data_IF_784562565234
#
_entry.id   IF_784562565234
#
_cell.length_a   1.000
_cell.length_b   1.000
_cell.length_c   1.000
_cell.angle_alpha   90.00
_cell.angle_beta   90.00
_cell.angle_gamma   90.00
#
_symmetry.space_group_name_H-M   'P 1'
#
loop_
_entity.id
_entity.type
_entity.pdbx_description
1 polymer ?
#
# COMPACT_ATOMS: atom_id res chain seq x y z
N UNK A 1 -12.68 -12.72 -25.33
CA UNK A 1 -12.07 -12.98 -24.51
C UNK A 1 -10.75 -12.26 -25.30
N UNK A 2 -10.33 -11.18 -24.29
CA UNK A 2 -9.05 -10.58 -24.89
C UNK A 2 -7.73 -11.23 -24.41
N UNK A 3 -7.24 -11.95 -24.84
CA UNK A 3 -5.88 -12.92 -24.29
C UNK A 3 -4.54 -11.42 -24.38
N UNK A 4 -4.36 -10.90 -23.02
CA UNK A 4 -3.16 -10.22 -22.84
C UNK A 4 -2.26 -10.88 -22.97
N UNK A 5 -1.34 -9.95 -23.69
CA UNK A 5 0.65 -11.10 -23.88
C UNK A 5 1.38 -11.02 -22.51
N UNK A 6 1.81 -11.41 -22.65
CA UNK A 6 3.02 -12.17 -20.62
C UNK A 6 3.68 -10.27 -21.04
N UNK A 7 3.76 -9.85 -21.92
CA UNK A 7 4.55 -8.42 -21.82
C UNK A 7 3.31 -7.57 -20.77
N UNK A 8 2.00 -7.39 -21.57
CA UNK A 8 0.97 -6.70 -21.18
C UNK A 8 0.93 -6.77 -19.53
N UNK A 9 0.75 -8.61 -19.28
CA UNK A 9 0.67 -8.19 -17.80
C UNK A 9 1.52 -8.51 -16.69
N UNK A 10 3.09 -8.74 -17.29
CA UNK A 10 4.17 -7.74 -16.45
C UNK A 10 4.07 -6.48 -16.83
N UNK A 11 3.74 -5.56 -17.36
CA UNK A 11 3.96 -4.05 -17.41
C UNK A 11 2.24 -3.87 -16.25
N UNK A 12 1.27 -4.54 -16.36
CA UNK A 12 -0.01 -4.31 -15.62
C UNK A 12 0.82 -4.58 -14.05
N UNK A 13 1.77 -5.51 -13.76
CA UNK A 13 1.99 -5.84 -12.73
C UNK A 13 2.98 -4.91 -12.06
N UNK A 14 4.16 -4.92 -13.07
CA UNK A 14 4.92 -3.63 -12.57
C UNK A 14 4.49 -2.47 -11.80
N UNK A 15 3.29 -1.97 -12.74
CA UNK A 15 2.49 -0.93 -12.54
C UNK A 15 1.84 -1.17 -11.17
N UNK A 16 0.88 -1.92 -11.24
CA UNK A 16 -0.03 -2.23 -9.74
C UNK A 16 1.76 -2.52 -8.18
N UNK A 17 2.45 -3.57 -8.63
CA UNK A 17 3.61 -3.48 -7.41
C UNK A 17 4.33 -2.04 -7.32
N UNK A 18 4.36 -0.97 -7.94
CA UNK A 18 4.62 0.07 -7.61
C UNK A 18 3.83 1.31 -7.28
N UNK A 19 2.38 1.00 -7.48
CA UNK A 19 1.41 2.14 -6.87
C UNK A 19 1.63 1.49 -5.09
N UNK A 20 1.10 0.21 -5.13
CA UNK A 20 0.99 -0.89 -3.95
C UNK A 20 1.86 -0.17 -3.23
N UNK A 21 3.55 -0.24 -3.37
CA UNK A 21 4.42 0.09 -2.41
C UNK A 21 4.17 1.80 -2.21
N UNK A 22 4.13 2.51 -3.41
CA UNK A 22 3.88 4.10 -3.09
C UNK A 22 2.89 4.37 -2.07
N UNK A 23 1.96 3.52 -2.32
CA UNK A 23 0.72 3.42 -1.15
C UNK A 23 0.62 3.39 0.56
N UNK A 24 2.06 2.47 0.45
CA UNK A 24 2.77 2.45 1.79
C UNK A 24 3.45 3.71 2.07
N UNK A 25 4.50 3.89 1.53
CA UNK A 25 5.58 5.00 1.61
C UNK A 25 4.45 6.60 2.18
N UNK A 26 3.58 6.63 1.23
CA UNK A 26 2.81 7.92 1.08
C UNK A 26 2.36 7.86 2.44
N UNK A 27 1.16 7.09 2.97
CA UNK A 27 0.79 6.94 4.39
C UNK A 27 2.18 7.24 5.82
N UNK A 28 2.88 5.94 4.94
CA UNK A 28 4.16 5.73 6.33
C UNK A 28 4.66 6.84 6.48
N UNK A 29 4.97 7.95 5.84
CA UNK A 29 5.90 9.36 5.79
C UNK A 29 4.91 10.30 6.46
N UNK A 30 3.20 10.19 5.99
CA UNK A 30 2.38 11.35 6.32
C UNK A 30 1.97 11.34 8.17
N UNK A 31 2.45 10.46 8.27
CA UNK A 31 2.46 10.17 9.76
C UNK A 31 4.05 9.96 10.64
N UNK A 32 5.03 10.38 9.88
CA UNK A 32 5.92 11.28 10.51
C UNK A 32 7.20 9.78 10.39
N UNK A 33 6.75 8.95 9.90
CA UNK A 33 7.74 7.78 9.48
C UNK A 33 8.72 8.34 8.15
N UNK A 34 9.44 7.47 7.91
CA UNK A 34 10.34 7.54 7.29
C UNK A 34 10.93 6.06 5.76
N UNK A 35 10.97 5.93 4.84
CA UNK A 35 11.34 4.61 4.24
C UNK A 35 11.69 4.67 3.02
N UNK A 36 11.71 3.24 2.17
CA UNK A 36 12.06 3.30 0.86
C UNK A 36 11.27 2.48 0.44
N UNK A 37 10.31 2.89 -0.69
CA UNK A 37 9.62 1.75 -1.81
C UNK A 37 10.93 1.54 -2.71
N UNK A 38 10.56 -0.28 -3.15
CA UNK A 38 11.53 -0.77 -3.97
C UNK A 38 10.60 -1.51 -4.99
N UNK A 39 10.88 -2.10 -6.25
CA UNK A 39 10.29 -3.14 -7.21
C UNK A 39 10.89 -3.63 -7.58
N UNK A 40 11.28 -5.10 -8.12
CA UNK A 40 12.01 -5.59 -8.72
C UNK A 40 11.26 -6.64 -9.10
N UNK A 41 12.34 -7.54 -10.57
CA UNK A 41 11.35 -8.72 -11.39
C UNK A 41 11.80 -10.34 -10.40
N UNK A 42 10.47 -10.46 -10.61
CA UNK A 42 10.79 -11.93 -9.99
C UNK A 42 11.60 -12.75 -10.51
N UNK A 43 12.52 -13.91 -10.12
CA UNK A 43 13.29 -14.81 -10.64
C UNK A 43 13.14 -16.17 -10.43
N UNK A 44 11.40 -16.05 -10.02
CA UNK A 44 11.21 -17.55 -9.48
C UNK A 44 10.90 -18.78 -10.62
N UNK A 45 10.90 -17.60 -12.37
CA UNK A 45 10.38 -18.53 -13.40
C UNK A 45 8.95 -18.82 -13.36
N UNK A 46 8.31 -19.71 -12.13
CA UNK A 46 7.09 -20.06 -12.12
C UNK A 46 5.96 -18.62 -12.89
N UNK A 47 5.24 -18.96 -14.08
CA UNK A 47 4.54 -18.43 -14.61
C UNK A 47 3.23 -18.36 -13.44
N UNK A 48 3.09 -18.74 -12.47
CA UNK A 48 1.47 -18.50 -11.59
C UNK A 48 1.92 -17.34 -10.56
N UNK A 49 3.09 -17.01 -10.69
CA UNK A 49 3.63 -16.00 -9.52
C UNK A 49 3.61 -14.67 -10.80
N UNK A 50 3.40 -13.60 -9.28
CA UNK A 50 3.72 -11.81 -10.51
C UNK A 50 5.03 -12.05 -10.66
N UNK A 51 5.09 -11.31 -11.91
CA UNK A 51 6.76 -11.59 -12.62
C UNK A 51 7.10 -10.21 -12.02
N UNK A 52 6.70 -9.46 -10.94
CA UNK A 52 7.24 -8.22 -10.25
C UNK A 52 6.83 -8.08 -8.97
N UNK A 53 7.60 -7.83 -7.45
CA UNK A 53 8.03 -7.77 -6.70
C UNK A 53 7.81 -6.50 -6.13
N UNK A 54 7.37 -6.44 -5.01
CA UNK A 54 7.63 -4.78 -4.43
C UNK A 54 7.82 -5.20 -2.76
N UNK A 55 8.54 -4.23 -1.90
CA UNK A 55 8.36 -3.53 -0.60
C UNK A 55 8.46 -2.12 -0.24
N UNK A 56 8.29 -2.24 0.48
CA UNK A 56 8.30 -0.97 1.41
C UNK A 56 8.90 -0.98 2.83
N UNK A 57 10.22 -0.55 2.81
CA UNK A 57 11.48 -0.70 3.92
C UNK A 57 11.67 0.49 4.78
N UNK A 58 10.60 0.21 6.02
CA UNK A 58 10.72 1.57 7.13
C UNK A 58 12.02 1.50 7.33
N UNK A 59 12.38 2.88 7.30
CA UNK A 59 14.08 3.41 8.06
C UNK A 59 13.34 3.84 9.32
N UNK A 60 12.14 4.48 9.52
CA UNK A 60 12.10 5.31 10.94
C UNK A 60 10.53 5.51 11.13
N UNK A 61 10.84 4.75 12.62
CA UNK A 61 9.03 4.60 12.86
C UNK A 61 8.02 5.75 13.22
N UNK A 62 6.89 6.38 12.56
CA UNK A 62 6.17 7.10 13.34
C UNK A 62 6.13 7.28 14.85
N UNK A 63 5.69 6.14 15.39
CA UNK A 63 5.72 6.17 16.89
C UNK A 63 7.17 6.86 17.82
N UNK A 64 8.37 6.40 16.86
CA UNK A 64 9.91 6.82 17.73
C UNK A 64 9.59 7.70 17.45
N UNK A 65 10.22 8.50 15.96
CA UNK A 65 9.95 9.51 16.10
C UNK A 65 9.33 10.97 16.28
N UNK A 66 7.77 10.53 17.00
CA UNK A 66 7.11 11.51 17.25
C UNK A 66 6.90 11.43 18.97
N UNK A 67 7.47 10.34 19.72
CA UNK A 67 8.18 10.08 20.87
C UNK A 67 9.48 10.92 21.19
N UNK A 68 10.33 10.67 20.06
CA UNK A 68 11.50 11.21 20.51
C UNK A 68 11.53 12.78 20.18
N UNK A 69 10.73 13.81 19.08
CA UNK A 69 10.23 15.17 19.02
C UNK A 69 9.81 15.60 20.05
N UNK A 70 8.51 14.94 20.84
CA UNK A 70 8.25 14.92 22.14
C UNK A 70 9.31 15.56 23.21
N UNK A 71 9.82 14.61 23.47
CA UNK A 71 10.95 14.85 24.53
C UNK A 71 12.11 15.51 24.35
N UNK A 72 12.21 16.21 23.14
CA UNK A 72 13.10 17.39 22.84
C UNK A 72 12.44 18.56 22.68
N UNK A 73 10.78 18.47 22.98
CA UNK A 73 10.32 19.80 23.00
C UNK A 73 9.90 20.43 21.84
N UNK A 74 10.26 19.75 20.19
CA UNK A 74 9.70 19.75 18.97
C UNK A 74 7.94 19.45 18.85
N UNK A 75 7.72 20.13 18.61
CA UNK A 75 6.22 19.91 17.92
C UNK A 75 6.00 18.82 17.26
N UNK A 76 5.00 17.47 17.23
CA UNK A 76 5.33 16.34 16.35
C UNK A 76 3.71 16.02 15.92
N UNK A 77 3.53 15.87 14.48
CA UNK A 77 2.50 15.59 13.94
C UNK A 77 1.66 14.65 14.79
N UNK A 78 0.16 14.69 14.68
CA UNK A 78 -0.52 13.88 15.59
C UNK A 78 -0.40 12.37 14.82
N UNK A 79 -0.45 11.62 15.27
CA UNK A 79 -0.41 9.97 15.11
C UNK A 79 -1.97 9.24 15.27
N UNK A 80 -2.20 8.90 14.33
CA UNK A 80 -3.87 8.11 15.01
C UNK A 80 -4.05 6.87 15.11
N UNK A 81 -4.69 6.73 16.56
CA UNK A 81 -4.27 5.27 17.25
C UNK A 81 -4.27 4.27 16.07
N UNK A 82 -4.99 4.25 15.32
CA UNK A 82 -4.57 3.07 13.94
C UNK A 82 -3.83 3.13 12.99
N UNK A 83 -3.09 4.44 13.33
CA UNK A 83 -2.11 4.26 11.90
C UNK A 83 -1.25 2.96 11.37
N UNK A 84 -1.06 2.33 11.88
CA UNK A 84 -0.70 1.18 11.68
C UNK A 84 -1.59 0.31 10.55
N UNK A 85 -3.23 0.09 11.00
CA UNK A 85 -4.14 -0.42 9.92
C UNK A 85 -3.74 0.53 9.05
N UNK A 86 -4.30 2.00 9.07
CA UNK A 86 -4.36 2.32 7.72
C UNK A 86 -2.91 2.39 6.82
N UNK A 87 -1.77 2.29 7.68
CA UNK A 87 -1.03 2.13 6.35
C UNK A 87 -0.99 0.59 5.88
N UNK A 88 -0.94 -0.61 6.63
CA UNK A 88 -1.68 -2.07 6.60
C UNK A 88 -2.29 -2.15 4.98
N UNK A 89 -3.46 -1.54 4.99
CA UNK A 89 -4.11 -1.76 4.10
C UNK A 89 -3.96 -0.42 2.76
N UNK A 90 -2.82 0.05 2.82
CA UNK A 90 -2.64 1.35 1.78
C UNK A 90 -2.55 1.12 0.32
N UNK A 91 -1.41 -0.11 0.20
CA UNK A 91 -0.99 -0.61 -1.06
C UNK A 91 -2.32 -1.31 -1.60
N UNK A 92 -2.88 -2.19 -1.40
CA UNK A 92 -4.04 -2.63 -1.85
C UNK A 92 -5.13 -1.58 -2.11
N UNK A 93 -5.00 -0.97 -1.50
CA UNK A 93 -6.29 0.69 -1.77
C UNK A 93 -5.74 1.81 -2.39
N UNK A 94 -4.71 1.53 -2.81
CA UNK A 94 -3.36 2.09 -3.68
C UNK A 94 -4.53 1.69 -5.09
N UNK A 95 -3.97 0.34 -5.35
CA UNK A 95 -3.94 -0.26 -6.37
C UNK A 95 -5.55 -0.40 -6.98
N UNK A 96 -6.89 0.07 -6.02
CA UNK A 96 -8.33 -0.03 -6.16
C UNK A 96 -8.17 1.21 -6.87
N UNK A 97 -7.56 2.48 -5.84
CA UNK A 97 -7.47 3.90 -6.81
C UNK A 97 -6.91 4.12 -8.25
N UNK A 98 -5.90 3.33 -8.40
CA UNK A 98 -5.41 2.98 -9.54
C UNK A 98 -6.28 2.36 -10.61
N UNK A 99 -7.27 1.55 -10.50
CA UNK A 99 -7.85 0.95 -11.24
C UNK A 99 -8.81 1.91 -11.57
N UNK A 100 -9.74 2.16 -11.18
CA UNK A 100 -10.38 3.24 -11.40
C UNK A 100 -12.00 2.80 -11.76
N UNK A 101 -11.96 1.66 -10.95
CA UNK A 101 -13.61 1.02 -11.13
C UNK A 101 -14.51 1.38 -10.57
N UNK A 102 -14.04 2.16 -9.69
CA UNK A 102 -15.45 2.27 -8.61
C UNK A 102 -14.14 4.05 -7.82
N UNK A 103 -15.14 5.17 -7.89
CA UNK A 103 -14.81 6.08 -6.73
C UNK A 103 -15.70 6.32 -5.00
N UNK A 104 -16.39 5.01 -5.06
CA UNK A 104 -17.04 4.54 -3.91
C UNK A 104 -15.99 4.37 -2.98
N UNK A 105 -15.76 4.63 -1.73
CA UNK A 105 -15.18 3.88 -0.54
C UNK A 105 -15.61 3.13 0.00
N UNK A 106 -16.90 3.11 -0.03
CA UNK A 106 -17.89 1.87 0.32
C UNK A 106 -17.25 0.30 -0.47
N UNK A 107 -17.62 0.60 -1.10
CA UNK A 107 -17.41 -0.60 -2.98
C UNK A 107 -15.83 -0.85 -2.51
N UNK A 108 -14.92 0.16 -2.40
CA UNK A 108 -13.50 0.02 -2.33
C UNK A 108 -13.21 -0.73 -0.94
N UNK A 109 -13.82 -1.17 -0.14
CA UNK A 109 -13.90 -1.76 1.42
C UNK A 109 -14.59 -3.34 1.14
N UNK A 110 -15.35 -2.85 0.20
CA UNK A 110 -15.98 -4.46 -0.11
C UNK A 110 -14.59 -4.98 -0.65
N UNK A 111 -14.33 -4.59 -1.63
CA UNK A 111 -12.81 -5.31 -2.62
C UNK A 111 -11.70 -5.37 -1.93
N UNK A 112 -11.56 -4.24 -0.76
CA UNK A 112 -10.21 -5.01 -0.06
C UNK A 112 -11.01 -6.31 1.07
N UNK A 113 -11.95 -6.02 1.67
CA UNK A 113 -12.43 -8.06 2.17
C UNK A 113 -12.43 -8.66 1.08
N UNK A 114 -12.67 -8.93 0.07
CA UNK A 114 -12.50 -9.78 -0.65
C UNK A 114 -10.87 -10.18 -1.28
N UNK A 115 -10.50 -9.26 -1.20
CA UNK A 115 -9.00 -9.50 -2.06
C UNK A 115 -7.93 -10.30 -0.37
N UNK A 116 -8.34 -9.62 0.77
CA UNK A 116 -8.05 -10.05 2.11
C UNK A 116 -7.90 -11.46 2.06
N UNK A 117 -9.94 -11.50 1.97
CA UNK A 117 -10.06 -13.78 2.01
C UNK A 117 -9.37 -14.45 1.24
N UNK A 118 -9.22 -13.67 -0.06
CA UNK A 118 -8.69 -15.06 -1.65
C UNK A 118 -7.23 -14.58 -0.84
N UNK A 119 -6.91 -13.77 -0.15
CA UNK A 119 -5.34 -14.28 -0.11
C UNK A 119 -4.16 -13.47 -0.55
N UNK A 120 -4.92 -12.03 -1.48
CA UNK A 120 -4.29 -11.15 -2.23
C UNK A 120 -3.38 -10.38 -1.28
N UNK A 121 -3.34 -10.09 0.47
CA UNK A 121 -2.81 -9.48 1.24
C UNK A 121 -1.53 -10.07 1.64
N UNK A 122 -0.29 -9.53 1.80
CA UNK A 122 0.53 -10.11 2.21
C UNK A 122 0.82 -10.27 3.60
N UNK A 123 1.55 -11.29 4.03
CA UNK A 123 1.87 -11.71 5.82
C UNK A 123 2.12 -10.18 6.13
N UNK A 124 2.75 -9.43 5.77
CA UNK A 124 3.21 -7.93 6.68
C UNK A 124 2.15 -7.08 6.76
N UNK A 125 0.99 -6.75 5.45
CA UNK A 125 0.10 -5.96 5.52
C UNK A 125 -0.63 -6.50 6.79
N UNK A 126 -1.58 -7.79 6.76
CA UNK A 126 -2.27 -8.84 7.78
C UNK A 126 -1.40 -7.86 9.30
N UNK A 127 -0.47 -8.27 9.25
CA UNK A 127 0.24 -7.72 10.51
C UNK A 127 0.04 -6.67 11.27
N UNK A 128 0.44 -5.82 10.60
CA UNK A 128 0.26 -3.69 10.23
C UNK A 128 -1.31 -3.83 10.87
N UNK A 129 -2.67 -4.55 10.23
CA UNK A 129 -3.99 -4.39 10.32
C UNK A 129 -3.89 -5.10 11.40
N UNK A 130 -3.63 -6.45 12.06
CA UNK A 130 -3.31 -7.08 13.13
C UNK A 130 -5.14 -7.79 12.80
N UNK A 131 -4.74 -8.55 11.28
CA UNK A 131 -5.70 -9.90 11.29
C UNK A 131 -5.31 -10.71 11.26
N UNK A 132 -5.58 -11.54 12.22
CA UNK A 132 -4.81 -13.61 12.53
C UNK A 132 -6.31 -13.85 11.47
N UNK A 133 -7.73 -13.51 11.50
CA UNK A 133 -8.31 -14.43 10.44
C UNK A 133 -8.54 -13.88 8.86
N UNK A 134 -8.71 -14.10 7.87
CA UNK A 134 -9.07 -13.35 6.88
C UNK A 134 -10.06 -13.92 6.09
N UNK A 135 -10.62 -14.57 6.70
CA UNK A 135 -12.21 -14.91 6.61
C UNK A 135 -13.25 -13.64 7.21
N UNK A 136 -12.89 -13.20 8.57
CA UNK A 136 -13.54 -12.28 8.71
C UNK A 136 -12.32 -10.93 9.75
N UNK A 137 -11.93 -10.46 8.49
CA UNK A 137 -10.73 -9.49 8.85
C UNK A 137 -11.13 -8.47 9.97
N UNK A 138 -12.32 -8.24 10.15
CA UNK A 138 -12.53 -7.12 11.16
C UNK A 138 -12.52 -5.65 10.87
N UNK A 139 -12.00 -5.18 9.59
CA UNK A 139 -11.74 -3.94 9.63
C UNK A 139 -13.58 -3.03 9.17
N UNK A 140 -13.43 -1.93 9.64
CA UNK A 140 -14.69 -1.47 9.85
C UNK A 140 -14.67 -0.43 8.66
N UNK A 141 -15.21 0.29 8.29
CA UNK A 141 -15.91 0.84 6.81
C UNK A 141 -15.31 1.93 7.23
N UNK A 142 -15.23 2.81 8.10
CA UNK A 142 -14.71 4.40 8.47
C UNK A 142 -13.55 4.03 8.52
N UNK A 143 -12.73 2.79 8.70
CA UNK A 143 -11.26 2.95 9.02
C UNK A 143 -10.65 3.19 7.48
N UNK A 144 -11.89 1.88 6.21
CA UNK A 144 -11.17 2.14 4.75
C UNK A 144 -11.27 3.31 4.59
N UNK A 145 -12.39 4.25 4.93
CA UNK A 145 -12.82 5.31 4.28
C UNK A 145 -12.07 6.51 4.36
N UNK A 146 -11.64 6.57 5.69
CA UNK A 146 -10.64 6.71 6.30
C UNK A 146 -8.73 6.67 5.59
N UNK A 147 -8.45 5.56 5.48
CA UNK A 147 -7.79 5.04 4.39
C UNK A 147 -7.62 5.78 3.21
N UNK A 148 -8.86 5.39 2.35
CA UNK A 148 -8.69 6.32 0.74
C UNK A 148 -9.05 7.62 0.79
N UNK A 149 -9.84 8.15 1.52
CA UNK A 149 -9.63 9.33 1.75
C UNK A 149 -8.06 10.19 1.88
N UNK A 150 -7.18 9.89 2.74
CA UNK A 150 -5.70 10.24 2.98
C UNK A 150 -5.20 9.82 1.60
N UNK A 151 -4.97 8.60 0.94
CA UNK A 151 -4.36 8.39 -0.22
C UNK A 151 -4.91 9.49 -0.91
N UNK A 152 -6.08 9.09 -1.73
CA UNK A 152 -6.44 10.69 -2.37
C UNK A 152 -6.46 12.04 -2.42
N UNK A 153 -5.57 12.67 -1.13
CA UNK A 153 -5.55 13.70 -0.39
C UNK A 153 -3.88 13.49 -1.09
N UNK A 154 -3.17 12.47 -0.72
CA UNK A 154 -1.94 12.32 -1.14
C UNK A 154 -1.61 11.57 -2.67
N UNK A 155 -2.23 11.74 -3.47
CA UNK A 155 -2.45 10.96 -4.64
C UNK A 155 -1.75 11.10 -5.89
N UNK A 156 -1.09 13.00 -5.72
CA UNK A 156 -0.08 13.46 -6.49
C UNK A 156 1.43 13.00 -5.71
N UNK A 157 1.74 12.28 -4.86
CA UNK A 157 2.72 11.85 -4.62
C UNK A 157 2.90 10.39 -4.77
N UNK A 158 1.74 9.49 -4.81
CA UNK A 158 1.55 8.14 -4.44
C UNK A 158 2.15 8.14 -6.07
N UNK A 159 1.56 8.89 -7.18
CA UNK A 159 1.68 9.04 -8.49
C UNK A 159 3.49 9.18 -8.92
N UNK A 160 3.69 9.75 -8.61
CA UNK A 160 5.08 10.36 -8.61
C UNK A 160 6.10 9.19 -7.98
N UNK A 161 6.23 8.78 -6.75
CA UNK A 161 6.52 8.05 -6.60
C UNK A 161 6.65 6.48 -7.40
N UNK A 162 5.81 6.13 -7.69
CA UNK A 162 5.22 5.00 -8.71
C UNK A 162 5.92 5.08 -9.84
N UNK A 163 5.85 6.48 -10.71
CA UNK A 163 6.38 6.50 -11.79
C UNK A 163 8.10 6.69 -11.82
N UNK A 164 8.58 6.80 -10.81
CA UNK A 164 10.09 6.91 -10.55
C UNK A 164 10.32 4.93 -10.00
N UNK A 165 9.59 4.31 -9.33
CA UNK A 165 9.59 2.88 -9.24
C UNK A 165 10.01 2.44 -10.22
N UNK A 166 9.10 2.53 -11.47
CA UNK A 166 8.78 1.75 -12.47
C UNK A 166 9.96 2.29 -13.31
N UNK A 167 10.70 3.69 -13.57
CA UNK A 167 11.48 3.99 -14.44
C UNK A 167 13.11 3.29 -14.05
N UNK A 168 12.51 3.27 -12.67
CA UNK A 168 13.75 2.65 -11.74
C UNK A 168 14.20 1.17 -12.25
N UNK A 169 12.85 0.43 -12.01
CA UNK A 169 12.70 -0.92 -12.26
C UNK A 169 13.56 -1.14 -14.10
N UNK A 170 13.26 -0.37 -14.97
CA UNK A 170 13.72 -0.51 -16.31
C UNK A 170 14.90 -0.37 -16.75
N UNK A 171 15.36 0.25 -15.85
CA UNK A 171 16.96 0.27 -16.10
C UNK A 171 17.99 -0.80 -15.48
#
# INVERSE_FOLDING_TARGET
MIDFTDEQIAARELRNAAYHEAGHKMLYERFGGAGDAVVWKNESGNPEETAWRGQFRPRTCPEVMRKTALNHGFAAPELPANWKILVGMAGLLAEDILSGETDDAGAMADTLFFRISNGDASASDLAQMSITDIDNCGLSYEVVEEAVRLLREGWPVVQQEAEYLIQSAAD
#
